data_IF_936940710308
#
_entry.id   IF_936940710308
#
_cell.length_a   1.000
_cell.length_b   1.000
_cell.length_c   1.000
_cell.angle_alpha   90.00
_cell.angle_beta   90.00
_cell.angle_gamma   90.00
#
_symmetry.space_group_name_H-M   'P 1'
#
loop_
_entity.id
_entity.type
_entity.pdbx_description
1 polymer ?
#
# COMPACT_ATOMS: atom_id res chain seq x y z
N UNK A 1 12.07 -7.86 7.10
CA UNK A 1 11.20 -6.91 6.76
C UNK A 1 11.30 -5.90 7.61
N UNK A 2 10.68 -5.91 8.76
CA UNK A 2 10.47 -5.10 9.99
C UNK A 2 11.52 -5.04 10.43
N UNK A 3 12.45 -5.42 10.90
CA UNK A 3 13.93 -5.41 11.32
C UNK A 3 15.01 -4.02 10.67
N UNK A 4 14.54 -3.42 9.97
CA UNK A 4 15.50 -3.09 8.87
C UNK A 4 14.98 -1.40 8.84
N UNK A 5 13.79 -1.33 9.58
CA UNK A 5 13.01 0.36 9.26
C UNK A 5 12.40 0.22 10.70
N UNK A 6 12.32 1.91 10.77
CA UNK A 6 11.32 2.44 12.18
C UNK A 6 9.94 2.39 11.78
N UNK A 7 9.33 1.59 12.82
CA UNK A 7 7.55 1.10 12.11
C UNK A 7 6.89 1.94 13.37
N UNK A 8 5.86 2.67 12.93
CA UNK A 8 5.18 3.41 13.94
C UNK A 8 3.38 2.94 14.16
N UNK A 9 3.09 2.65 14.41
CA UNK A 9 1.78 2.34 14.73
C UNK A 9 0.76 3.48 15.03
N UNK A 10 -0.04 4.40 14.28
CA UNK A 10 -1.06 5.41 14.39
C UNK A 10 -1.88 4.99 15.14
N UNK A 11 -2.18 4.05 16.13
CA UNK A 11 -3.91 3.54 16.78
C UNK A 11 -2.95 3.48 18.41
N UNK A 12 -3.66 3.65 19.04
CA UNK A 12 -4.06 3.89 20.47
C UNK A 12 -4.34 2.97 21.00
N UNK A 13 -3.48 1.72 22.23
CA UNK A 13 -3.50 0.93 22.36
C UNK A 13 -3.87 0.50 24.03
N UNK A 14 -4.64 -0.24 24.67
CA UNK A 14 -4.78 -0.56 25.95
C UNK A 14 -3.51 -0.95 26.90
N UNK A 15 -3.56 -1.03 27.74
CA UNK A 15 -3.10 -1.37 29.08
C UNK A 15 -2.34 -2.73 28.47
N UNK A 16 -2.93 -3.61 27.51
CA UNK A 16 -2.37 -5.04 27.20
C UNK A 16 -1.66 -4.99 25.70
N UNK A 17 -1.77 -3.99 25.43
CA UNK A 17 -1.27 -3.95 23.83
C UNK A 17 -2.06 -3.76 22.91
N UNK A 18 -3.74 -4.11 22.84
CA UNK A 18 -4.76 -4.17 21.99
C UNK A 18 -5.14 -2.32 20.92
N UNK A 19 -5.12 -2.96 19.70
CA UNK A 19 -5.82 -1.73 19.46
C UNK A 19 -6.97 -1.40 20.15
N UNK A 20 -7.39 0.13 20.82
CA UNK A 20 -8.87 0.19 20.78
C UNK A 20 -9.24 1.74 20.28
N UNK A 21 -8.17 2.21 19.53
CA UNK A 21 -8.82 3.57 18.91
C UNK A 21 -8.02 3.28 17.44
N UNK A 22 -8.48 3.94 16.29
CA UNK A 22 -7.97 4.00 14.89
C UNK A 22 -6.89 5.29 14.99
N UNK A 23 -6.17 5.28 13.88
CA UNK A 23 -5.05 6.62 13.63
C UNK A 23 -6.04 7.62 14.11
N UNK A 24 -5.30 8.96 14.35
CA UNK A 24 -6.15 10.27 14.36
C UNK A 24 -6.32 10.30 12.74
N UNK A 25 -7.07 11.19 12.34
CA UNK A 25 -7.30 11.53 10.69
C UNK A 25 -6.17 11.98 9.99
N UNK A 26 -5.90 11.72 8.97
CA UNK A 26 -4.70 12.43 8.01
C UNK A 26 -3.53 11.91 8.35
N UNK A 27 -3.38 10.37 8.83
CA UNK A 27 -2.15 9.38 9.07
C UNK A 27 -2.45 8.28 8.65
N UNK A 28 -1.52 7.56 7.48
CA UNK A 28 -1.32 5.92 7.82
C UNK A 28 -1.61 5.44 9.27
N UNK A 29 -2.61 4.49 8.84
CA UNK A 29 -2.80 3.42 10.25
C UNK A 29 -1.49 3.15 11.23
N UNK A 30 0.03 2.43 10.13
CA UNK A 30 1.12 2.05 10.31
C UNK A 30 2.36 2.88 9.36
N UNK A 31 2.93 3.20 9.74
CA UNK A 31 4.23 4.15 9.11
C UNK A 31 5.16 3.36 9.64
N UNK A 32 6.10 2.49 8.08
CA UNK A 32 7.55 1.96 8.00
C UNK A 32 8.29 2.82 7.27
N UNK A 33 9.34 3.78 7.96
CA UNK A 33 10.19 4.56 7.77
C UNK A 33 11.76 3.66 7.59
N UNK A 34 12.38 3.49 5.85
CA UNK A 34 13.29 3.26 6.17
C UNK A 34 14.81 3.69 5.07
N UNK A 35 14.41 5.24 5.66
CA UNK A 35 15.45 5.90 5.65
C UNK A 35 15.47 6.92 4.07
N UNK A 36 15.58 5.85 3.60
CA UNK A 36 15.71 6.40 1.64
C UNK A 36 13.90 6.50 1.16
N UNK A 37 13.28 5.54 2.07
CA UNK A 37 11.99 5.41 1.91
C UNK A 37 10.56 5.31 2.89
N UNK A 38 9.11 5.79 2.44
CA UNK A 38 8.55 5.79 3.43
C UNK A 38 7.48 4.24 3.16
N UNK A 39 6.78 3.78 4.01
CA UNK A 39 5.74 2.76 3.81
C UNK A 39 4.52 3.22 4.45
N UNK A 40 3.28 3.69 3.80
CA UNK A 40 1.95 3.58 4.51
C UNK A 40 1.46 2.59 4.72
N UNK A 41 0.66 1.87 5.78
CA UNK A 41 0.09 0.95 5.62
C UNK A 41 -0.98 0.83 6.12
N UNK A 42 -2.48 0.68 5.66
CA UNK A 42 -3.78 1.24 5.80
C UNK A 42 -4.29 -0.33 5.55
N UNK A 43 -5.12 -0.52 6.40
CA UNK A 43 -5.82 -1.76 7.00
C UNK A 43 -7.51 -1.42 7.12
N UNK A 44 -8.59 -1.62 6.57
CA UNK A 44 -10.33 -1.61 7.03
C UNK A 44 -10.43 -3.11 7.05
N UNK A 45 -11.59 -2.48 7.64
CA UNK A 45 -12.82 -3.74 7.53
C UNK A 45 -13.93 -3.73 6.69
N UNK A 46 -14.14 -2.41 5.72
CA UNK A 46 -15.19 -2.10 4.74
C UNK A 46 -14.52 -2.92 3.60
N UNK A 47 -15.85 -2.88 2.92
CA UNK A 47 -16.24 -3.82 2.02
C UNK A 47 -16.93 -3.17 0.58
N UNK A 48 -16.98 -3.59 -0.65
CA UNK A 48 -18.05 -3.22 -1.84
C UNK A 48 -18.07 -1.51 -1.90
N UNK A 49 -18.97 -1.03 -2.42
CA UNK A 49 -18.63 0.57 -2.90
C UNK A 49 -17.89 1.74 -1.62
N UNK A 50 -18.58 0.73 -0.18
CA UNK A 50 -18.21 1.73 0.80
C UNK A 50 -16.84 1.83 0.84
N UNK A 51 -15.95 0.65 0.61
CA UNK A 51 -14.69 0.76 0.79
C UNK A 51 -14.17 1.66 -0.14
N UNK A 52 -14.37 1.74 -1.40
CA UNK A 52 -13.88 3.47 -2.01
C UNK A 52 -14.56 4.35 -1.75
N UNK A 53 -15.13 4.64 -1.30
CA UNK A 53 -15.49 6.01 -1.04
C UNK A 53 -15.33 6.47 0.67
N UNK A 54 -14.91 5.69 1.29
CA UNK A 54 -14.89 5.88 2.89
C UNK A 54 -12.67 5.80 2.30
N UNK A 55 -12.36 5.14 1.98
CA UNK A 55 -11.16 4.49 1.97
C UNK A 55 -10.13 5.13 0.64
N UNK A 56 -10.65 5.17 -0.67
CA UNK A 56 -9.72 5.75 -1.57
C UNK A 56 -8.98 6.85 -1.44
N UNK A 57 -9.26 7.75 -1.27
CA UNK A 57 -9.43 9.22 -1.78
C UNK A 57 -8.83 9.38 -0.47
N UNK A 58 -9.16 9.01 1.15
CA UNK A 58 -8.36 9.18 2.06
C UNK A 58 -7.14 8.94 2.21
N UNK A 59 -6.82 7.61 1.86
CA UNK A 59 -5.74 6.67 1.30
C UNK A 59 -4.61 7.27 0.87
N UNK A 60 -5.16 7.64 -0.32
CA UNK A 60 -4.42 8.20 -1.16
C UNK A 60 -4.03 9.48 -0.81
N UNK A 61 -4.53 9.96 -0.11
CA UNK A 61 -4.09 11.54 0.31
C UNK A 61 -2.75 11.67 1.69
N UNK A 62 -3.08 10.18 2.13
CA UNK A 62 -2.03 10.25 3.70
C UNK A 62 -0.69 9.44 3.05
N UNK A 63 -1.02 9.05 2.11
CA UNK A 63 0.48 8.49 0.94
C UNK A 63 0.95 9.84 0.25
N UNK A 64 0.19 10.26 -0.02
CA UNK A 64 0.64 12.07 -0.88
C UNK A 64 1.27 12.37 0.20
N UNK A 65 0.52 13.06 1.82
CA UNK A 65 1.84 13.75 2.63
C UNK A 65 2.72 12.77 2.79
N UNK A 66 3.33 11.56 3.15
CA UNK A 66 4.56 11.16 3.02
C UNK A 66 5.27 11.44 2.31
N UNK A 67 4.55 11.48 0.82
CA UNK A 67 5.29 12.01 -0.52
C UNK A 67 5.87 13.07 0.14
N UNK A 68 5.30 14.36 0.89
CA UNK A 68 6.21 15.17 1.13
C UNK A 68 7.61 15.25 1.87
N UNK A 69 7.63 14.51 2.28
CA UNK A 69 8.74 14.11 3.19
C UNK A 69 10.03 13.12 2.38
N UNK A 70 9.50 12.80 1.72
CA UNK A 70 10.50 11.96 0.69
C UNK A 70 9.54 10.82 -0.06
N UNK A 71 10.40 9.79 -1.04
CA UNK A 71 9.76 8.78 -1.25
C UNK A 71 9.13 7.95 -0.54
N UNK A 72 7.83 8.04 -0.54
CA UNK A 72 7.00 6.32 -0.12
C UNK A 72 5.87 6.15 -1.06
N UNK A 73 4.98 4.97 -0.56
CA UNK A 73 4.34 4.33 -1.36
C UNK A 73 2.81 4.05 0.22
N UNK A 74 2.16 2.97 -0.49
CA UNK A 74 1.30 2.70 0.31
C UNK A 74 0.80 0.98 0.27
N UNK A 75 0.51 0.37 0.67
CA UNK A 75 0.26 -1.11 0.73
C UNK A 75 -1.53 -0.90 1.32
N UNK A 76 -2.69 -1.35 0.63
CA UNK A 76 -3.67 -1.36 1.58
C UNK A 76 -4.72 -2.34 1.83
N UNK A 77 -5.04 -2.91 2.78
CA UNK A 77 -5.49 -4.17 3.39
C UNK A 77 -6.65 -4.23 3.60
N UNK A 78 -7.38 -5.51 2.82
CA UNK A 78 -8.88 -5.37 3.23
C UNK A 78 -9.30 -6.92 3.10
N UNK A 79 -9.97 -7.61 3.73
CA UNK A 79 -10.22 -8.91 3.56
C UNK A 79 -10.74 -9.29 1.96
N UNK A 80 -11.68 -8.49 1.64
CA UNK A 80 -12.25 -7.99 0.08
C UNK A 80 -11.90 -7.07 -0.35
N UNK A 81 -11.25 -7.18 -1.74
CA UNK A 81 -10.42 -5.80 -2.02
C UNK A 81 -11.99 -5.77 -3.63
N UNK A 82 -12.50 -4.57 -3.40
CA UNK A 82 -13.62 -3.79 -4.19
C UNK A 82 -12.66 -4.03 -5.79
N UNK A 83 -13.77 -4.22 -6.70
CA UNK A 83 -12.98 -3.34 -7.90
C UNK A 83 -12.65 -2.21 -8.33
N UNK A 84 -13.35 -1.16 -7.60
CA UNK A 84 -13.61 0.18 -7.84
C UNK A 84 -12.24 0.58 -6.91
N UNK A 85 -11.82 0.44 -5.92
CA UNK A 85 -10.58 0.83 -5.12
C UNK A 85 -9.53 -0.15 -5.76
N UNK A 86 -9.51 -1.19 -6.06
CA UNK A 86 -8.26 -1.45 -7.47
C UNK A 86 -8.05 -0.42 -8.67
N UNK A 87 -9.16 -0.31 -9.08
CA UNK A 87 -9.42 0.90 -10.44
C UNK A 87 -8.82 2.37 -9.82
N UNK A 88 -9.15 2.80 -8.68
CA UNK A 88 -8.87 4.19 -7.76
C UNK A 88 -7.66 4.18 -7.79
N UNK A 89 -7.22 3.06 -7.04
CA UNK A 89 -4.95 3.07 -7.01
C UNK A 89 -4.58 2.70 -8.35
N UNK A 90 -4.96 2.30 -9.00
CA UNK A 90 -4.41 2.30 -10.45
C UNK A 90 -4.54 3.28 -11.07
N UNK A 91 -5.68 4.37 -10.96
CA UNK A 91 -5.95 5.50 -11.67
C UNK A 91 -4.73 6.42 -11.07
N UNK A 92 -4.82 6.25 -9.46
CA UNK A 92 -3.42 7.30 -8.43
C UNK A 92 -2.18 7.13 -9.24
N UNK A 93 -1.82 5.67 -9.50
CA UNK A 93 -0.37 5.18 -9.74
C UNK A 93 0.13 6.03 -11.04
N UNK A 94 -1.40 6.41 -12.06
CA UNK A 94 -0.77 7.20 -13.22
C UNK A 94 -0.79 8.71 -12.95
N UNK A 95 -2.05 9.03 -12.79
CA UNK A 95 -2.69 10.70 -12.66
C UNK A 95 -1.78 11.14 -11.53
N UNK A 96 -0.65 12.63 -12.72
CA UNK A 96 -0.05 13.40 -11.70
C UNK A 96 -0.95 14.67 -11.36
N UNK A 97 -1.41 14.36 -9.57
CA UNK A 97 -2.68 15.57 -8.77
C UNK A 97 -1.72 15.90 -8.13
N UNK A 98 -2.34 17.81 -8.21
CA UNK A 98 -1.62 18.82 -6.92
C UNK A 98 -2.23 17.89 -5.73
N UNK A 99 -3.61 17.22 -5.35
CA UNK A 99 -4.23 16.80 -4.23
C UNK A 99 -3.36 16.13 -3.75
N UNK A 100 -2.71 15.37 -4.07
CA UNK A 100 -1.73 14.11 -3.79
C UNK A 100 -0.28 14.32 -3.48
N UNK A 101 0.60 15.48 -4.44
CA UNK A 101 1.46 16.00 -4.56
C UNK A 101 2.25 14.95 -5.58
N UNK A 102 1.34 14.72 -6.35
CA UNK A 102 2.10 13.87 -7.38
C UNK A 102 1.47 12.69 -8.02
N UNK A 103 1.92 11.69 -8.51
CA UNK A 103 1.30 10.29 -7.90
C UNK A 103 1.33 9.18 -6.86
N UNK A 104 0.38 8.73 -6.83
CA UNK A 104 0.55 7.69 -5.63
C UNK A 104 0.38 6.73 -5.90
N UNK A 105 0.97 5.81 -5.63
CA UNK A 105 1.60 4.21 -5.80
C UNK A 105 1.07 4.00 -4.43
N UNK A 106 -0.29 3.13 -4.44
CA UNK A 106 -0.64 2.53 -3.13
C UNK A 106 -0.69 0.60 -3.81
N UNK A 107 -0.28 -0.19 -3.50
CA UNK A 107 -0.51 -1.69 -3.50
C UNK A 107 -1.24 -2.57 -2.97
N UNK A 108 -3.08 -2.50 -3.04
CA UNK A 108 -3.89 -3.52 -2.37
C UNK A 108 -4.17 -4.78 -2.34
N UNK A 109 -4.06 -5.56 -1.72
CA UNK A 109 -3.85 -7.01 -0.53
C UNK A 109 -4.52 -7.30 -0.02
N UNK A 110 -5.84 -8.65 0.01
CA UNK A 110 -6.44 -9.19 0.47
C UNK A 110 -5.40 -9.27 1.93
N UNK A 111 -6.19 -9.22 3.01
CA UNK A 111 -5.78 -9.77 4.18
C UNK A 111 -5.02 -11.52 4.01
N UNK A 112 -5.74 -12.26 3.21
CA UNK A 112 -4.97 -13.60 2.86
C UNK A 112 -3.30 -13.79 2.15
N UNK A 113 -3.67 -12.47 1.14
CA UNK A 113 -2.53 -12.18 0.80
C UNK A 113 -1.02 -12.03 1.01
N UNK A 114 -1.35 -10.69 2.13
CA UNK A 114 -0.99 -10.37 3.30
C UNK A 114 -0.15 -11.12 4.09
N UNK A 115 -0.99 -11.89 4.76
CA UNK A 115 -0.56 -12.50 5.74
C UNK A 115 0.50 -13.29 5.11
N UNK A 116 0.30 -14.15 3.60
CA UNK A 116 1.55 -15.10 3.20
C UNK A 116 2.29 -14.07 2.72
N UNK A 117 2.57 -13.38 1.99
CA UNK A 117 3.63 -12.08 1.93
C UNK A 117 4.42 -11.95 3.42
N UNK A 118 3.77 -11.55 4.55
CA UNK A 118 4.53 -11.40 5.73
C UNK A 118 5.22 -12.27 5.91
N UNK A 119 4.43 -14.20 6.30
CA UNK A 119 4.96 -14.92 6.32
C UNK A 119 6.56 -15.44 5.34
N UNK A 120 6.25 -15.09 4.10
CA UNK A 120 7.38 -15.47 3.22
C UNK A 120 8.24 -14.29 3.52
N UNK A 121 8.08 -12.99 3.26
CA UNK A 121 9.18 -11.83 3.85
C UNK A 121 10.11 -12.25 4.90
N UNK A 122 9.20 -12.75 6.18
CA UNK A 122 10.43 -13.07 7.35
C UNK A 122 11.03 -13.94 6.79
N UNK A 123 10.57 -15.14 6.72
CA UNK A 123 11.27 -16.43 6.71
C UNK A 123 12.83 -16.35 5.08
N UNK A 124 13.04 -15.12 4.24
CA UNK A 124 13.11 -14.89 3.21
C UNK A 124 14.36 -14.03 3.90
N UNK A 125 14.08 -12.85 5.05
CA UNK A 125 14.73 -11.87 5.53
C UNK A 125 14.68 -10.73 4.61
N UNK A 126 13.91 -10.67 4.10
CA UNK A 126 13.51 -9.77 2.60
C UNK A 126 14.15 -8.11 3.22
N UNK A 127 14.64 -7.88 2.63
CA UNK A 127 15.24 -6.29 2.65
C UNK A 127 14.73 -5.05 2.31
N UNK A 128 15.08 -3.77 3.11
CA UNK A 128 14.48 -2.78 2.57
C UNK A 128 14.09 -2.62 0.75
N UNK A 129 15.45 -2.71 0.18
CA UNK A 129 15.77 -2.46 -1.48
C UNK A 129 14.63 -3.51 -2.26
N UNK A 130 14.10 -4.85 -1.56
CA UNK A 130 13.19 -5.33 -2.28
C UNK A 130 11.99 -5.14 -2.07
N UNK A 131 11.88 -4.26 -1.06
CA UNK A 131 10.19 -3.67 -0.59
C UNK A 131 10.35 -2.61 -2.12
N UNK A 132 11.59 -1.86 -2.00
CA UNK A 132 11.42 -0.58 -3.13
C UNK A 132 11.05 -1.18 -4.52
N UNK A 133 12.02 -2.12 -4.57
CA UNK A 133 11.59 -3.14 -6.08
C UNK A 133 10.38 -3.11 -6.78
N UNK A 134 9.68 -3.71 -5.13
CA UNK A 134 8.03 -4.08 -5.96
C UNK A 134 7.28 -2.81 -6.00
N UNK A 135 7.87 -1.62 -5.64
CA UNK A 135 7.12 -0.17 -5.49
C UNK A 135 7.76 0.27 -6.69
N UNK A 136 8.59 0.09 -7.72
CA UNK A 136 9.23 0.74 -8.74
C UNK A 136 8.46 -0.57 -10.06
N UNK A 137 8.58 -2.05 -9.58
CA UNK A 137 7.51 -2.72 -10.81
C UNK A 137 6.34 -2.32 -10.72
N UNK A 138 5.08 -1.81 -9.34
CA UNK A 138 3.94 -1.79 -9.60
C UNK A 138 3.70 -0.05 -10.15
N UNK A 139 4.54 0.83 -10.16
CA UNK A 139 4.51 1.94 -11.18
C UNK A 139 5.45 1.54 -12.54
N UNK A 140 6.25 0.86 -12.47
CA UNK A 140 6.50 0.06 -14.34
C UNK A 140 5.24 -0.31 -15.09
N UNK A 141 4.42 -1.24 -14.44
CA UNK A 141 3.29 -1.94 -14.91
C UNK A 141 2.20 -1.08 -14.82
N UNK A 142 1.90 -0.41 -14.21
CA UNK A 142 0.67 0.78 -14.77
C UNK A 142 1.37 1.70 -15.45
N UNK A 143 1.98 2.23 -16.17
CA UNK A 143 2.54 2.82 -17.24
C UNK A 143 2.29 1.80 -18.38
N UNK A 144 3.16 1.26 -18.53
CA UNK A 144 2.85 -0.04 -19.34
C UNK A 144 1.64 -0.66 -19.83
N UNK A 145 0.96 -0.87 -18.82
CA UNK A 145 -0.79 -0.90 -19.32
C UNK A 145 -1.68 -0.53 -19.80
N UNK A 146 -1.36 1.08 -18.89
CA UNK A 146 -2.26 2.00 -19.59
C UNK A 146 -1.66 2.30 -21.51
N UNK A 147 -0.20 2.12 -21.73
CA UNK A 147 -0.42 1.94 -23.15
C UNK A 147 -0.84 0.79 -24.10
N UNK A 148 -0.76 -0.19 -22.78
CA UNK A 148 -1.48 -1.80 -23.50
C UNK A 148 -2.57 -1.92 -23.55
N UNK A 149 -3.52 -0.76 -23.28
CA UNK A 149 -4.80 -0.94 -23.07
C UNK A 149 -5.15 -2.12 -22.39
N UNK A 150 -4.28 -2.53 -21.39
CA UNK A 150 -4.98 -3.58 -19.81
C UNK A 150 -5.65 -3.29 -19.06
N UNK A 151 -6.63 -3.92 -18.14
CA UNK A 151 -7.32 -3.82 -17.51
C UNK A 151 -6.78 -3.41 -15.91
N UNK A 152 -6.92 -2.80 -15.26
CA UNK A 152 -6.67 -2.18 -13.53
C UNK A 152 -6.82 -3.79 -13.05
N UNK A 153 -7.45 -4.52 -13.34
CA UNK A 153 -7.21 -6.06 -12.52
C UNK A 153 -5.95 -6.68 -13.18
N UNK A 154 -5.15 -6.87 -14.00
CA UNK A 154 -4.34 -7.02 -14.96
C UNK A 154 -3.10 -6.72 -14.28
N UNK A 155 -2.79 -5.08 -14.11
CA UNK A 155 -2.20 -4.37 -13.07
C UNK A 155 -1.92 -4.97 -11.55
N UNK A 156 -3.24 -5.00 -11.27
CA UNK A 156 -3.17 -5.61 -9.75
C UNK A 156 -2.57 -7.19 -10.09
N UNK A 157 -2.85 -7.96 -10.77
CA UNK A 157 -2.73 -9.77 -10.85
C UNK A 157 -1.02 -9.23 -10.76
N UNK A 158 -0.26 -8.71 -11.71
CA UNK A 158 1.26 -8.32 -12.55
C UNK A 158 1.91 -7.93 -11.11
N UNK A 159 1.24 -6.82 -10.39
CA UNK A 159 1.85 -6.57 -8.76
C UNK A 159 1.87 -7.40 -8.16
N UNK A 160 0.88 -8.33 -7.74
CA UNK A 160 0.87 -9.24 -7.04
C UNK A 160 1.88 -10.30 -7.47
N UNK A 161 2.06 -11.01 -8.57
CA UNK A 161 2.80 -11.95 -8.83
C UNK A 161 3.69 -11.71 -8.82
N UNK A 162 4.36 -10.65 -8.52
CA UNK A 162 5.78 -10.08 -8.65
C UNK A 162 6.14 -10.32 -7.67
N UNK A 163 5.60 -9.87 -6.51
CA UNK A 163 5.94 -10.09 -5.09
C UNK A 163 5.98 -11.06 -4.79
N UNK A 164 5.18 -11.85 -5.25
CA UNK A 164 5.55 -13.43 -4.75
C UNK A 164 6.51 -14.14 -5.93
N UNK A 165 7.12 -13.45 -6.94
CA UNK A 165 8.63 -14.01 -7.60
C UNK A 165 9.66 -13.73 -7.19
N UNK A 166 9.30 -12.75 -5.91
CA UNK A 166 10.65 -11.53 -5.40
C UNK A 166 10.86 -12.76 -3.87
N UNK A 167 9.86 -13.71 -3.73
CA UNK A 167 9.90 -14.38 -2.16
C UNK A 167 9.86 -16.20 -2.61
N UNK A 168 10.44 -16.18 -4.02
CA UNK A 168 10.63 -17.58 -4.12
C UNK A 168 11.91 -17.70 -4.08
#
# INVERSE_FOLDING_TARGET
MINHGNIVGNFIVDDMGNPIATAGGGQSDIIGDYGEFKIGIEVTLSTGMKQYEMEGEPVSRHIGELQKQGPAFGIFIADKLSDTVISHFYISSIANTKVYNGRVDIIPMSTATFVEFFEKAVKKDLQPSDLYQIHEHSLRMSKQFLFEEKTEKDWHKSVISEIFNLLS
#
